data_IF_706245950025
#
_entry.id   IF_706245950025
#
_cell.length_a   1.000
_cell.length_b   1.000
_cell.length_c   1.000
_cell.angle_alpha   90.00
_cell.angle_beta   90.00
_cell.angle_gamma   90.00
#
_symmetry.space_group_name_H-M   'P 1'
#
loop_
_entity.id
_entity.type
_entity.pdbx_description
1 polymer ?
#
# COMPACT_ATOMS: atom_id res chain seq x y z
N UNK A 1 -8.76 25.18 1.54
CA UNK A 1 -9.72 23.73 1.24
C UNK A 1 -8.46 22.83 1.31
N UNK A 2 -8.72 22.23 2.36
CA UNK A 2 -8.20 20.72 3.05
C UNK A 2 -8.33 19.60 1.93
N UNK A 3 -7.36 18.90 1.18
CA UNK A 3 -7.26 17.58 0.54
C UNK A 3 -7.26 16.53 1.61
N UNK A 4 -8.12 15.32 1.37
CA UNK A 4 -7.96 14.51 2.15
C UNK A 4 -6.73 13.86 1.77
N UNK A 5 -5.54 13.25 2.43
CA UNK A 5 -4.42 12.62 1.75
C UNK A 5 -5.19 11.20 0.64
N UNK A 6 -4.40 10.92 0.00
CA UNK A 6 -4.94 9.63 -0.78
C UNK A 6 -3.65 8.48 -0.52
N UNK A 7 -4.03 7.39 -0.35
CA UNK A 7 -3.76 6.13 0.53
C UNK A 7 -3.51 4.60 -0.45
N UNK A 8 -2.40 4.32 -0.74
CA UNK A 8 -2.59 3.14 -2.16
C UNK A 8 -2.17 2.28 -1.10
N UNK A 9 -2.90 0.92 -1.18
CA UNK A 9 -2.02 -0.44 -0.61
C UNK A 9 -1.95 -1.14 -1.89
N UNK A 10 -0.62 -1.72 -1.84
CA UNK A 10 0.00 -2.86 -2.97
C UNK A 10 0.34 -3.95 -2.20
N UNK A 11 -1.24 -4.92 -2.09
CA UNK A 11 -1.23 -5.85 -1.58
C UNK A 11 -2.98 -5.78 -1.09
N UNK A 12 -3.67 -7.20 -1.60
CA UNK A 12 -4.90 -6.76 -0.33
C UNK A 12 -5.06 -8.16 0.52
N UNK A 13 -4.11 -8.52 1.27
CA UNK A 13 -4.64 -9.89 2.10
C UNK A 13 -5.22 -9.48 3.27
N UNK A 14 -5.21 -10.08 3.84
CA UNK A 14 -5.68 -9.72 5.31
C UNK A 14 -5.47 -8.72 6.18
N UNK A 15 -3.99 -8.23 6.29
CA UNK A 15 -3.50 -7.76 7.26
C UNK A 15 -4.02 -5.60 6.91
N UNK A 16 -4.00 -5.73 5.02
CA UNK A 16 -4.50 -4.38 3.96
C UNK A 16 -6.07 -4.72 4.56
N UNK A 17 -6.67 -5.25 4.51
CA UNK A 17 -8.40 -5.43 4.78
C UNK A 17 -8.62 -4.98 6.20
N UNK A 18 -7.68 -5.43 7.25
CA UNK A 18 -7.96 -5.11 8.49
C UNK A 18 -7.72 -3.12 9.30
N UNK A 19 -6.59 -3.20 7.87
CA UNK A 19 -6.02 -1.51 8.41
C UNK A 19 -7.40 -0.72 7.53
N UNK A 20 -7.43 -1.62 6.65
CA UNK A 20 -8.72 -0.17 5.40
C UNK A 20 -9.83 -0.17 6.28
N UNK A 21 -10.53 -1.57 6.98
CA UNK A 21 -11.78 -1.71 7.95
C UNK A 21 -11.78 -0.22 8.80
N UNK A 22 -10.17 -0.47 9.56
CA UNK A 22 -9.72 0.65 10.80
C UNK A 22 -9.92 1.97 10.31
N UNK A 23 -9.59 2.11 9.46
CA UNK A 23 -9.42 3.50 8.98
C UNK A 23 -10.84 4.38 8.30
N UNK A 24 -12.21 3.54 7.41
CA UNK A 24 -12.82 3.57 7.34
C UNK A 24 -13.74 3.89 8.47
N UNK A 25 -13.64 3.07 9.49
CA UNK A 25 -14.49 2.93 11.17
C UNK A 25 -14.20 4.60 11.56
N UNK A 26 -12.98 4.47 11.33
CA UNK A 26 -12.09 6.41 11.97
C UNK A 26 -12.78 7.39 10.75
N UNK A 27 -13.57 7.39 9.92
CA UNK A 27 -13.89 8.62 9.22
C UNK A 27 -13.08 8.69 7.88
N UNK A 28 -12.14 7.73 7.73
CA UNK A 28 -11.37 8.20 6.35
C UNK A 28 -12.46 7.38 4.83
N UNK A 29 -12.56 8.35 4.31
CA UNK A 29 -13.29 8.18 2.89
C UNK A 29 -12.57 7.06 2.16
N UNK A 30 -13.52 6.33 2.03
CA UNK A 30 -13.15 4.96 1.18
C UNK A 30 -12.91 5.86 -0.76
N UNK A 31 -13.08 6.93 -1.16
CA UNK A 31 -12.70 7.14 -2.07
C UNK A 31 -10.87 8.01 -2.19
N UNK A 32 -10.45 7.81 -1.28
CA UNK A 32 -9.48 8.44 -0.91
C UNK A 32 -8.38 7.09 -0.94
N UNK A 33 -8.77 5.99 -0.84
CA UNK A 33 -8.02 4.87 -0.62
C UNK A 33 -8.35 4.11 -2.18
N UNK A 34 -6.69 3.31 -2.51
CA UNK A 34 -6.80 2.72 -3.81
C UNK A 34 -5.75 1.17 -3.20
N UNK A 35 -6.55 -0.05 -3.90
CA UNK A 35 -6.07 -1.45 -3.30
C UNK A 35 -6.20 -1.98 -4.79
N UNK A 36 -4.36 -2.72 -5.17
CA UNK A 36 -4.00 -3.01 -6.21
C UNK A 36 -3.04 -4.58 -5.60
N UNK A 37 -4.04 -5.41 -6.17
CA UNK A 37 -3.58 -7.02 -6.18
C UNK A 37 -3.46 -7.63 -7.36
N UNK A 38 -3.15 -8.73 -7.80
CA UNK A 38 -3.15 -9.36 -9.16
C UNK A 38 -4.25 -10.21 -9.37
N UNK A 39 -4.74 -10.27 -8.47
CA UNK A 39 -6.20 -11.13 -8.42
C UNK A 39 -7.40 -10.17 -8.95
N UNK A 40 -8.25 -10.34 -9.54
CA UNK A 40 -9.08 -9.53 -10.45
C UNK A 40 -9.96 -9.91 -9.37
N UNK A 41 -10.88 -10.73 -8.76
CA UNK A 41 -11.79 -11.41 -8.33
C UNK A 41 -11.43 -11.16 -7.03
N UNK A 42 -10.56 -10.91 -6.37
CA UNK A 42 -10.23 -10.73 -4.90
C UNK A 42 -10.57 -9.35 -4.85
N UNK A 43 -9.98 -8.77 -5.57
CA UNK A 43 -10.28 -7.24 -5.72
C UNK A 43 -11.62 -6.66 -5.83
N UNK A 44 -12.64 -7.02 -6.58
CA UNK A 44 -13.57 -7.27 -6.83
C UNK A 44 -14.45 -6.98 -5.07
N UNK A 45 -13.89 -8.92 -4.55
CA UNK A 45 -14.73 -8.28 -3.41
C UNK A 45 -13.90 -7.17 -2.26
N UNK A 46 -13.01 -6.58 -2.69
CA UNK A 46 -12.88 -5.46 -1.66
C UNK A 46 -13.45 -4.67 -1.71
N UNK A 47 -14.01 -4.40 -3.20
CA UNK A 47 -14.51 -3.17 -3.17
C UNK A 47 -15.69 -3.36 -2.64
N UNK A 48 -16.68 -4.11 -3.32
CA UNK A 48 -17.90 -4.71 -2.72
C UNK A 48 -17.94 -4.41 -0.85
N UNK A 49 -16.87 -4.79 -0.35
CA UNK A 49 -16.60 -5.10 1.14
C UNK A 49 -16.52 -3.84 1.17
N UNK A 50 -15.68 -2.34 0.61
CA UNK A 50 -15.36 -1.31 1.74
C UNK A 50 -15.64 -0.43 0.61
N UNK A 51 -15.86 -0.35 -1.10
CA UNK A 51 -15.89 0.85 -1.47
C UNK A 51 -14.86 1.62 -1.87
N UNK A 52 -13.71 0.80 -1.92
CA UNK A 52 -12.58 1.88 -2.43
C UNK A 52 -12.13 1.35 -3.75
N UNK A 53 -11.39 2.25 -4.69
CA UNK A 53 -10.75 1.80 -5.56
C UNK A 53 -9.67 0.74 -5.91
N UNK A 54 -10.32 -0.15 -7.03
CA UNK A 54 -8.95 -0.83 -6.91
C UNK A 54 -8.54 -1.08 -8.12
N UNK A 55 -7.18 -1.55 -8.67
CA UNK A 55 -6.74 -1.92 -10.17
C UNK A 55 -5.65 -2.72 -9.43
N UNK A 56 -5.26 -4.06 -10.59
CA UNK A 56 -4.36 -4.81 -10.49
C UNK A 56 -3.41 -4.46 -10.79
N UNK A 57 -2.99 -2.94 -11.12
CA UNK A 57 -1.89 -2.21 -11.78
C UNK A 57 -1.16 -1.89 -10.49
N UNK A 58 -0.10 -2.19 -10.07
CA UNK A 58 0.92 -1.42 -9.10
C UNK A 58 1.25 0.09 -9.45
N UNK A 59 1.76 0.00 -10.40
CA UNK A 59 2.13 1.52 -10.85
C UNK A 59 1.03 2.49 -10.94
N UNK A 60 0.22 2.31 -11.25
CA UNK A 60 -1.46 3.21 -11.89
C UNK A 60 -1.88 3.27 -10.09
N UNK A 61 -1.65 2.62 -8.91
CA UNK A 61 -1.80 2.71 -7.65
C UNK A 61 -1.01 3.27 -6.97
N UNK A 62 -0.13 3.08 -7.10
CA UNK A 62 1.12 3.80 -6.84
C UNK A 62 0.95 5.30 -6.92
N UNK A 63 0.76 5.98 -8.50
CA UNK A 63 1.05 6.69 -8.52
C UNK A 63 -0.20 7.85 -7.80
N UNK A 64 -1.43 7.07 -7.65
CA UNK A 64 -2.61 8.30 -7.05
C UNK A 64 -2.41 8.67 -5.74
N UNK A 65 -1.31 7.96 -5.20
CA UNK A 65 -1.04 7.89 -3.78
C UNK A 65 -0.08 9.14 -2.90
N UNK A 66 -0.55 9.35 -2.09
CA UNK A 66 0.31 10.74 -0.75
C UNK A 66 1.23 9.90 -0.46
N UNK A 67 0.43 8.63 0.09
CA UNK A 67 1.32 7.37 0.99
C UNK A 67 1.25 5.98 0.45
N UNK A 68 2.07 5.48 -0.21
CA UNK A 68 2.05 3.72 -0.35
C UNK A 68 2.39 3.19 0.56
N UNK A 69 1.22 1.94 0.83
CA UNK A 69 1.19 1.15 2.16
C UNK A 69 1.57 -0.52 1.42
N UNK A 70 3.37 -0.97 1.28
CA UNK A 70 3.39 -1.90 1.18
C UNK A 70 2.72 -3.24 1.86
N UNK A 71 1.64 -3.82 1.47
CA UNK A 71 1.18 -5.16 2.15
C UNK A 71 1.57 -6.05 1.52
N UNK A 72 2.39 -6.47 0.58
CA UNK A 72 2.57 -7.97 -0.05
C UNK A 72 3.13 -8.66 0.63
N UNK A 73 3.40 -10.22 0.71
CA UNK A 73 4.03 -10.98 1.25
C UNK A 73 5.66 -10.93 1.18
N UNK A 74 6.61 -11.05 1.59
CA UNK A 74 8.05 -10.68 1.82
C UNK A 74 9.04 -11.40 0.72
N UNK A 75 8.49 -12.14 0.06
CA UNK A 75 8.82 -13.50 -1.15
C UNK A 75 8.25 -12.47 -2.20
N UNK A 76 7.36 -11.51 -2.46
CA UNK A 76 7.43 -10.80 -3.63
C UNK A 76 7.72 -9.34 -3.40
N UNK A 77 8.32 -9.09 -2.40
CA UNK A 77 7.86 -7.77 -2.07
C UNK A 77 9.57 -7.25 -2.64
N UNK A 78 10.51 -7.90 -3.41
CA UNK A 78 11.42 -7.22 -4.13
C UNK A 78 10.84 -6.74 -5.55
N UNK A 79 10.57 -7.75 -6.54
CA UNK A 79 9.72 -7.46 -7.55
C UNK A 79 8.72 -6.75 -7.54
N UNK A 80 7.97 -6.32 -6.31
CA UNK A 80 6.95 -5.02 -6.54
C UNK A 80 7.58 -3.69 -6.33
N UNK A 81 8.48 -3.64 -5.39
CA UNK A 81 9.65 -2.38 -5.26
C UNK A 81 10.19 -2.04 -6.39
N UNK A 82 10.68 -3.02 -7.18
CA UNK A 82 11.37 -2.68 -8.40
C UNK A 82 10.21 -2.16 -9.39
N UNK A 83 8.99 -3.05 -9.47
CA UNK A 83 8.24 -2.59 -10.76
C UNK A 83 7.72 -1.26 -9.88
N UNK A 84 7.51 -0.64 -8.82
CA UNK A 84 6.78 0.56 -8.68
C UNK A 84 8.23 1.56 -8.46
N UNK A 85 8.78 1.40 -8.46
CA UNK A 85 10.12 2.37 -8.41
C UNK A 85 10.47 3.11 -8.91
N UNK A 86 10.30 3.37 -10.42
CA UNK A 86 10.16 4.60 -10.90
C UNK A 86 8.86 5.48 -10.77
N UNK A 87 7.69 5.14 -10.41
CA UNK A 87 6.58 5.64 -10.22
C UNK A 87 6.91 6.40 -8.98
N UNK A 88 7.26 6.01 -7.98
CA UNK A 88 7.57 6.50 -6.57
C UNK A 88 8.81 7.66 -6.25
N UNK A 89 9.73 7.40 -7.25
CA UNK A 89 11.15 8.09 -7.36
C UNK A 89 10.55 9.97 -7.91
N UNK A 90 9.31 9.34 -8.75
CA UNK A 90 8.50 10.70 -9.41
C UNK A 90 8.17 11.27 -8.40
N UNK A 91 6.93 10.76 -7.66
CA UNK A 91 6.27 10.99 -7.12
C UNK A 91 6.51 11.87 -5.64
N UNK A 92 7.02 10.79 -4.90
CA UNK A 92 7.93 10.87 -3.92
C UNK A 92 6.86 10.68 -2.36
N UNK A 93 6.07 9.88 -2.74
CA UNK A 93 5.22 9.28 -1.52
C UNK A 93 5.75 8.86 -0.30
N UNK A 94 5.48 9.27 1.22
CA UNK A 94 5.49 8.51 2.01
C UNK A 94 5.33 6.85 2.18
N UNK A 95 6.66 6.28 1.88
CA UNK A 95 6.08 4.59 1.89
C UNK A 95 5.90 4.10 3.43
N UNK A 96 5.08 3.17 3.70
CA UNK A 96 4.58 2.78 4.59
C UNK A 96 5.10 0.72 4.36
N UNK A 97 5.88 0.17 5.24
CA UNK A 97 5.69 -1.36 5.28
C UNK A 97 4.99 -1.84 6.50
N UNK A 98 4.55 -2.90 6.04
CA UNK A 98 3.66 -3.25 7.10
C UNK A 98 3.98 -5.20 7.14
N UNK A 99 5.46 -5.75 6.17
CA UNK A 99 5.73 -6.59 5.94
C UNK A 99 6.71 -7.35 7.21
N UNK A 100 6.54 -8.27 7.57
CA UNK A 100 7.77 -8.52 8.90
C UNK A 100 8.45 -8.94 8.23
N UNK A 101 10.20 -8.97 9.00
CA UNK A 101 11.08 -9.44 8.46
C UNK A 101 12.12 -8.75 7.61
N UNK A 102 11.30 -7.61 6.87
CA UNK A 102 11.85 -6.82 5.84
C UNK A 102 12.83 -5.69 6.15
N UNK A 103 14.15 -4.98 6.53
CA UNK A 103 14.46 -4.08 7.04
C UNK A 103 13.92 -3.14 6.22
N UNK A 104 13.98 -1.42 6.24
CA UNK A 104 14.39 -0.52 5.59
C UNK A 104 15.19 0.11 4.82
N UNK A 105 16.33 -0.29 4.89
CA UNK A 105 17.59 -0.12 4.30
C UNK A 105 17.03 -1.25 3.03
N UNK A 106 17.01 -2.50 3.16
CA UNK A 106 16.65 -3.46 2.10
C UNK A 106 15.75 -3.08 1.19
N UNK A 107 14.31 -2.41 1.86
CA UNK A 107 13.64 -1.88 1.40
C UNK A 107 13.56 -0.08 0.08
N UNK A 108 14.27 0.54 1.12
CA UNK A 108 14.43 1.74 0.61
C UNK A 108 15.43 1.19 -1.42
N UNK A 109 16.70 0.60 -0.95
CA UNK A 109 17.66 0.08 -1.93
C UNK A 109 16.48 -0.28 -3.09
N UNK A 110 15.77 -1.09 -2.59
CA UNK A 110 14.25 -1.78 -3.90
C UNK A 110 13.44 -0.98 -4.53
N UNK A 111 13.52 0.70 -4.06
CA UNK A 111 12.30 1.23 -3.84
C UNK A 111 13.48 2.40 -4.95
N UNK A 112 14.74 2.17 -4.99
CA UNK A 112 15.69 3.51 -5.50
C UNK A 112 16.06 4.40 -5.08
N UNK A 113 16.16 4.16 -3.70
CA UNK A 113 16.42 5.48 -2.50
C UNK A 113 16.15 6.01 -2.30
N UNK A 114 16.42 7.15 -0.93
CA UNK A 114 16.21 8.33 -0.51
C UNK A 114 14.38 9.24 -0.32
N UNK A 115 13.70 7.83 -0.66
CA UNK A 115 11.89 7.91 -0.14
C UNK A 115 12.02 7.82 1.35
N UNK A 116 11.26 9.17 1.76
CA UNK A 116 10.53 8.53 3.57
C UNK A 116 9.95 7.60 3.40
N UNK A 117 10.47 6.65 4.25
CA UNK A 117 9.99 4.91 4.68
C UNK A 117 9.75 4.89 6.46
N UNK A 118 8.63 4.27 6.81
CA UNK A 118 8.05 4.01 8.33
C UNK A 118 7.97 2.59 7.68
N UNK A 119 8.16 1.83 8.68
CA UNK A 119 7.94 0.42 9.30
C UNK A 119 6.69 0.21 10.09
N UNK A 120 6.12 -0.06 9.94
CA UNK A 120 4.83 -0.28 10.99
C UNK A 120 4.68 -2.02 11.56
N UNK A 121 5.40 -2.46 12.60
CA UNK A 121 4.94 -3.72 12.75
C UNK A 121 3.92 -3.67 13.57
N UNK A 122 3.39 -4.89 13.21
CA UNK A 122 1.66 -5.31 13.38
C UNK A 122 2.30 -5.65 14.91
N UNK A 123 1.53 -5.51 15.94
CA UNK A 123 1.70 -5.92 17.53
C UNK A 123 0.63 -7.18 17.44
N UNK A 124 1.20 -7.83 17.26
CA UNK A 124 0.58 -9.07 17.15
C UNK A 124 0.63 -10.20 19.10
N UNK A 125 -0.49 -10.05 19.80
CA UNK A 125 -0.17 -10.57 20.67
C UNK A 125 0.22 -11.90 20.85
N UNK A 126 1.55 -12.18 21.05
CA UNK A 126 1.70 -14.36 20.99
C UNK A 126 0.84 -14.64 22.39
#
# INVERSE_FOLDING_TARGET
MSTSPTISFIGAGNMASAIIGGMLDSGFKAANIWVSAPDDNHLQSIRKQFGVSVTTDNRYCAEQADMVVLAVKPQVMASVCSDIAPVVQNTRPLMVSIAAGLEASTLDEWLGGGLPLVRVMPNTPS
#
